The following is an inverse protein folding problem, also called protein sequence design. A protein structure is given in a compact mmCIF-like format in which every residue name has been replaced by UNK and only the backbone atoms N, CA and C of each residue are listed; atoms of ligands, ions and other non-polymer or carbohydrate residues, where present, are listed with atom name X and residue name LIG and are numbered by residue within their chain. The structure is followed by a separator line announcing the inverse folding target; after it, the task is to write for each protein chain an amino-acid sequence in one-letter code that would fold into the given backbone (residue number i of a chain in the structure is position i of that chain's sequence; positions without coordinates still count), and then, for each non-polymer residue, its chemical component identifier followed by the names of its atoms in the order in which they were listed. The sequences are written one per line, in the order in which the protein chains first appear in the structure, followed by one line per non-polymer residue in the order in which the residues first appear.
data_IF_957046719094
#
_entry.id   IF_957046719094
#
_cell.length_a   1.000
_cell.length_b   1.000
_cell.length_c   1.000
_cell.angle_alpha   90.00
_cell.angle_beta   90.00
_cell.angle_gamma   90.00
#
_symmetry.space_group_name_H-M   'P 1'
#
loop_
_entity.id
_entity.type
_entity.pdbx_description
1 polymer ?
#
# COMPACT_ATOMS: atom_id res chain seq x y z
N UNK A 1 -9.02 0.12 13.76
CA UNK A 1 -8.87 0.33 12.04
C UNK A 1 -7.78 0.95 12.65
N UNK A 2 -6.91 0.33 12.14
CA UNK A 2 -5.18 0.21 12.13
C UNK A 2 -4.52 1.39 11.75
N UNK A 3 -4.00 2.76 12.15
CA UNK A 3 -3.24 4.10 11.64
C UNK A 3 -2.09 3.45 10.91
N UNK A 4 -2.22 4.42 9.88
CA UNK A 4 -0.95 3.99 9.43
C UNK A 4 -0.28 5.51 8.40
N UNK A 5 0.83 5.72 8.32
CA UNK A 5 2.04 6.59 7.93
C UNK A 5 2.52 7.07 6.49
N UNK A 6 1.70 7.33 5.82
CA UNK A 6 2.35 7.58 4.66
C UNK A 6 2.70 8.60 3.86
N UNK A 7 4.35 8.61 4.06
CA UNK A 7 4.97 10.09 3.73
C UNK A 7 4.65 10.90 4.27
N UNK A 8 4.50 10.47 5.37
CA UNK A 8 4.52 11.46 6.81
C UNK A 8 2.77 11.82 6.85
N UNK A 9 1.75 11.22 6.36
CA UNK A 9 0.36 11.64 6.14
C UNK A 9 -0.19 10.54 7.07
N UNK A 10 -0.87 11.04 8.33
CA UNK A 10 -1.30 9.92 8.73
C UNK A 10 -2.80 9.14 8.27
N UNK A 11 -3.65 7.74 8.08
CA UNK A 11 -4.50 7.56 7.30
C UNK A 11 -4.97 6.40 8.41
N UNK A 12 -6.35 6.21 8.69
CA UNK A 12 -7.12 5.12 9.48
C UNK A 12 -7.39 4.58 8.82
N UNK A 13 -7.25 3.27 7.85
CA UNK A 13 -7.84 2.35 7.15
C UNK A 13 -8.35 1.03 7.86
N UNK A 14 -9.84 0.76 7.02
CA UNK A 14 -10.19 -0.78 7.42
C UNK A 14 -9.08 -1.92 7.78
N UNK A 15 -8.89 -2.70 8.64
CA UNK A 15 -7.99 -3.99 8.17
C UNK A 15 -8.21 -4.75 7.10
N UNK A 16 -7.26 -5.01 6.66
CA UNK A 16 -7.28 -5.55 5.42
C UNK A 16 -6.54 -4.54 4.49
N UNK A 17 -7.09 -3.79 4.68
CA UNK A 17 -7.10 -2.58 3.36
C UNK A 17 -5.45 -2.75 3.11
N UNK A 18 -5.06 -2.72 1.52
CA UNK A 18 -3.54 -3.09 1.51
C UNK A 18 -3.37 -1.59 0.85
N UNK A 19 -2.03 -1.41 1.06
CA UNK A 19 -0.97 -0.15 0.70
C UNK A 19 -1.18 0.30 -0.68
N UNK A 20 -1.59 0.07 -1.66
CA UNK A 20 -2.41 0.72 -2.74
C UNK A 20 -3.55 1.95 -2.47
N UNK A 21 -5.10 0.87 -1.93
CA UNK A 21 -6.15 1.67 -1.09
C UNK A 21 -5.61 2.48 -0.11
N UNK A 22 -4.64 2.55 0.72
CA UNK A 22 -4.13 2.92 2.09
C UNK A 22 -3.73 4.17 1.41
N UNK A 23 -2.41 4.40 0.53
CA UNK A 23 -1.66 5.98 -0.14
C UNK A 23 -3.15 6.58 -0.83
N UNK A 24 -3.96 6.00 -1.92
CA UNK A 24 -4.99 6.72 -2.52
C UNK A 24 -5.71 7.32 -1.28
N UNK A 25 -5.90 6.99 -0.09
CA UNK A 25 -6.77 7.63 0.81
C UNK A 25 -6.00 8.53 1.60
N UNK A 26 -4.59 8.35 1.75
CA UNK A 26 -3.83 9.57 2.40
C UNK A 26 -3.32 10.16 0.88
N UNK A 27 -4.09 10.40 0.13
CA UNK A 27 -3.33 11.41 -1.10
C UNK A 27 -2.46 10.96 -1.61
N UNK A 28 -1.50 10.09 -1.64
CA UNK A 28 -0.92 9.26 -2.00
C UNK A 28 -0.77 8.25 -3.10
N UNK A 29 -0.34 8.73 -4.22
CA UNK A 29 -0.32 7.96 -5.83
C UNK A 29 0.27 6.85 -5.94
N UNK A 30 0.19 5.19 -5.68
CA UNK A 30 0.88 4.34 -6.00
C UNK A 30 0.75 4.14 -6.91
N UNK A 31 1.71 3.97 -7.92
CA UNK A 31 1.50 3.38 -9.36
C UNK A 31 1.16 2.04 -9.56
N UNK A 32 0.26 1.64 -10.33
CA UNK A 32 -0.03 0.27 -10.74
C UNK A 32 -0.79 0.32 -11.99
N UNK A 33 -0.26 -1.52 -12.40
CA UNK A 33 -0.36 -1.46 -13.32
C UNK A 33 -1.35 -2.52 -13.61
N UNK A 34 -0.88 -3.89 -12.84
CA UNK A 34 -1.91 -5.38 -12.71
C UNK A 34 -2.85 -5.28 -11.37
N UNK A 35 -2.90 -4.49 -10.40
CA UNK A 35 -4.07 -3.94 -9.38
C UNK A 35 -5.02 -4.08 -10.03
N UNK A 36 -6.19 -3.92 -9.88
CA UNK A 36 -7.69 -3.41 -9.67
C UNK A 36 -8.15 -3.72 -8.42
N UNK A 37 -9.15 -2.80 -7.76
CA UNK A 37 -10.42 -3.05 -6.85
C UNK A 37 -10.86 -4.16 -6.85
N UNK A 38 -11.93 -4.21 -7.95
CA UNK A 38 -12.35 -5.56 -8.04
C UNK A 38 -12.02 -6.82 -9.04
N UNK A 39 -10.76 -6.61 -9.38
CA UNK A 39 -10.09 -7.84 -9.73
C UNK A 39 -8.96 -8.51 -8.87
N UNK A 40 -8.47 -7.87 -7.50
CA UNK A 40 -7.43 -8.07 -7.07
C UNK A 40 -6.51 -7.97 -7.90
N UNK A 41 -5.14 -8.66 -6.85
CA UNK A 41 -3.86 -8.29 -7.18
C UNK A 41 -3.14 -9.46 -7.66
N UNK A 42 -2.48 -9.31 -9.46
CA UNK A 42 -1.71 -10.18 -9.77
C UNK A 42 -0.29 -9.73 -9.44
N UNK A 43 0.33 -8.88 -8.91
CA UNK A 43 1.74 -9.35 -8.29
C UNK A 43 2.65 -9.22 -9.82
N UNK A 44 2.14 -9.20 -11.17
CA UNK A 44 3.24 -9.20 -11.49
C UNK A 44 4.44 -7.98 -12.21
N UNK A 45 3.29 -6.82 -12.41
CA UNK A 45 4.29 -5.34 -13.07
C UNK A 45 5.27 -4.72 -11.52
N UNK A 46 5.40 -5.35 -10.40
CA UNK A 46 5.82 -5.03 -9.78
C UNK A 46 5.94 -3.11 -9.69
N UNK A 47 5.90 -2.99 -10.06
CA UNK A 47 5.68 -0.91 -10.19
C UNK A 47 5.15 -0.55 -8.82
N UNK A 48 4.26 -1.32 -7.74
CA UNK A 48 3.87 -0.57 -6.68
C UNK A 48 5.00 -0.70 -5.65
N UNK A 49 6.25 -1.07 -5.95
CA UNK A 49 7.12 -1.52 -5.18
C UNK A 49 6.99 -0.50 -4.19
N UNK A 50 7.52 -0.30 -2.87
CA UNK A 50 7.39 0.36 -1.26
C UNK A 50 8.34 -0.20 -0.57
N UNK A 51 8.71 0.92 0.56
CA UNK A 51 9.44 0.36 1.67
C UNK A 51 8.61 0.70 2.99
N UNK A 52 8.29 -0.56 3.26
CA UNK A 52 7.75 -0.57 4.55
C UNK A 52 8.69 -1.05 5.75
N UNK A 53 8.13 0.17 6.71
CA UNK A 53 9.05 0.12 7.82
C UNK A 53 8.26 -0.26 8.86
N UNK A 54 8.19 -1.86 9.55
CA UNK A 54 7.33 -2.15 10.60
C UNK A 54 8.21 -2.21 12.03
N UNK A 55 7.96 -1.65 13.13
CA UNK A 55 8.62 -2.03 14.16
C UNK A 55 10.59 -2.17 13.91
N UNK A 56 10.30 -0.82 13.33
CA UNK A 56 11.90 -0.54 13.22
C UNK A 56 12.66 -1.04 12.23
N UNK A 57 11.72 -2.52 11.03
CA UNK A 57 12.37 -3.35 10.21
C UNK A 57 12.14 -2.33 8.95
N UNK A 58 12.98 -2.06 7.89
CA UNK A 58 12.93 -1.30 6.90
C UNK A 58 12.26 -2.84 5.37
N UNK A 59 11.61 -3.14 4.95
CA UNK A 59 11.35 -4.12 3.65
C UNK A 59 10.80 -3.43 2.66
N UNK A 60 11.47 -3.92 1.76
CA UNK A 60 10.70 -3.62 0.01
C UNK A 60 9.55 -4.76 0.09
N UNK A 61 8.17 -3.76 0.04
CA UNK A 61 6.63 -4.99 -0.75
C UNK A 61 6.50 -4.51 -1.45
N UNK A 62 5.45 -5.22 -2.20
CA UNK A 62 4.73 -4.76 -3.38
C UNK A 62 3.44 -4.56 -2.82
N UNK A 63 3.19 -3.22 -2.93
CA UNK A 63 2.10 -2.57 -1.81
C UNK A 63 0.63 -3.07 -2.45
N UNK A 64 0.19 -3.36 -3.49
CA UNK A 64 -0.71 -4.24 -4.00
C UNK A 64 -0.94 -5.92 -3.34
N UNK A 65 0.07 -6.54 -2.60
CA UNK A 65 0.29 -7.49 -2.00
C UNK A 65 0.03 -7.62 -1.04
N UNK A 66 -0.26 -6.66 -0.06
CA UNK A 66 -0.28 -6.51 1.29
C UNK A 66 -1.18 -6.73 2.26
#
# INVERSE_FOLDING_TARGET
MPDLLFDGRKVSVPPGTNLVEAGLQAGVQVPVFCYHRDLGAVGACRVCAVTSTVKGKARLVMACMT
#
